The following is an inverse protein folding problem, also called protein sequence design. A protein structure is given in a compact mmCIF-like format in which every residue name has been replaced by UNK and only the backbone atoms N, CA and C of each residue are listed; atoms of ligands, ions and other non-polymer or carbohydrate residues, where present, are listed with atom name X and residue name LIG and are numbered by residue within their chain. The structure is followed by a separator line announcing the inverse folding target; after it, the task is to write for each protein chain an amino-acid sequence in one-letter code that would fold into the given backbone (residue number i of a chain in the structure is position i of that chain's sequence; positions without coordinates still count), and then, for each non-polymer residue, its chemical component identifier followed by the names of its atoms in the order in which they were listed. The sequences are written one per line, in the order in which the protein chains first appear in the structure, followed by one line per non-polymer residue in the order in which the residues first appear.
data_IF_344774020302
#
_entry.id   IF_344774020302
#
_cell.length_a   1.000
_cell.length_b   1.000
_cell.length_c   1.000
_cell.angle_alpha   90.00
_cell.angle_beta   90.00
_cell.angle_gamma   90.00
#
_symmetry.space_group_name_H-M   'P 1'
#
loop_
_entity.id
_entity.type
_entity.pdbx_description
1 polymer ?
#
# COMPACT_ATOMS: atom_id res chain seq x y z
N UNK A 1 -20.21 -98.65 9.89
CA UNK A 1 -20.83 -97.87 11.03
C UNK A 1 -20.34 -96.54 11.39
N UNK A 2 -20.93 -95.79 11.53
CA UNK A 2 -20.51 -94.00 11.91
C UNK A 2 -19.55 -93.48 11.83
N UNK A 3 -19.95 -92.34 11.52
CA UNK A 3 -19.41 -90.90 11.44
C UNK A 3 -17.90 -90.28 11.57
N UNK A 4 -17.77 -89.31 10.84
CA UNK A 4 -18.03 -87.73 11.42
C UNK A 4 -17.41 -86.82 10.27
N UNK A 5 -17.92 -85.82 10.22
CA UNK A 5 -17.94 -84.64 9.38
C UNK A 5 -16.54 -83.57 10.49
N UNK A 6 -16.26 -82.83 9.36
CA UNK A 6 -15.66 -81.33 9.70
C UNK A 6 -15.35 -80.60 8.53
N UNK A 7 -15.90 -79.84 7.56
CA UNK A 7 -16.56 -78.36 7.61
C UNK A 7 -15.05 -77.33 7.98
N UNK A 8 -14.71 -76.98 6.77
CA UNK A 8 -13.81 -75.33 7.13
C UNK A 8 -14.39 -75.05 5.51
N UNK A 9 -14.86 -74.06 5.32
CA UNK A 9 -14.92 -72.96 4.77
C UNK A 9 -14.46 -71.43 5.46
N UNK A 10 -13.68 -70.93 4.60
CA UNK A 10 -13.20 -69.62 4.93
C UNK A 10 -12.99 -68.56 3.16
N UNK A 11 -13.66 -67.41 3.06
CA UNK A 11 -13.91 -66.69 1.54
C UNK A 11 -12.64 -65.69 1.68
N UNK A 12 -12.30 -65.64 0.11
CA UNK A 12 -11.62 -64.85 -0.05
C UNK A 12 -11.84 -63.55 -0.02
N UNK A 13 -11.35 -62.75 0.77
CA UNK A 13 -11.55 -61.27 0.60
C UNK A 13 -10.98 -60.66 -0.43
N UNK A 14 -11.02 -60.09 -1.39
CA UNK A 14 -10.45 -59.33 -2.31
C UNK A 14 -10.89 -58.08 -2.49
N UNK A 15 -9.16 -57.19 -1.62
CA UNK A 15 -9.51 -55.63 -1.39
C UNK A 15 -8.93 -55.09 -2.71
N UNK A 16 -10.18 -54.27 -3.82
CA UNK A 16 -9.95 -53.32 -4.82
C UNK A 16 -9.11 -52.41 -3.72
N UNK A 17 -7.69 -52.17 -4.33
CA UNK A 17 -6.70 -50.91 -4.69
C UNK A 17 -7.18 -49.80 -5.28
N UNK A 18 -7.97 -48.59 -4.43
CA UNK A 18 -8.47 -47.30 -5.36
C UNK A 18 -7.19 -46.44 -5.60
N UNK A 19 -7.06 -46.16 -6.73
CA UNK A 19 -5.56 -45.34 -7.31
C UNK A 19 -5.87 -43.89 -6.54
N UNK A 20 -5.68 -43.55 -5.30
CA UNK A 20 -6.04 -41.61 -5.22
C UNK A 20 -4.90 -41.25 -6.10
N UNK A 21 -6.00 -40.20 -7.09
CA UNK A 21 -5.26 -38.87 -7.56
C UNK A 21 -5.21 -37.99 -6.77
N UNK A 22 -3.85 -38.06 -7.03
CA UNK A 22 -3.23 -36.59 -6.56
C UNK A 22 -3.38 -35.28 -7.15
N UNK A 23 -4.32 -34.39 -6.60
CA UNK A 23 -4.60 -33.02 -7.07
C UNK A 23 -3.04 -32.61 -6.90
N UNK A 24 -2.88 -31.81 -7.58
CA UNK A 24 -1.33 -30.85 -7.79
C UNK A 24 -2.10 -29.62 -7.10
N UNK A 25 -1.20 -29.93 -5.73
CA UNK A 25 -1.30 -28.34 -5.07
C UNK A 25 -0.66 -27.53 -5.71
N UNK A 26 -1.33 -26.47 -6.59
CA UNK A 26 -0.96 -25.13 -7.27
C UNK A 26 -0.26 -24.79 -5.98
N UNK A 27 1.04 -24.54 -6.07
CA UNK A 27 1.88 -23.69 -4.96
C UNK A 27 1.50 -21.83 -4.94
N UNK A 28 0.52 -21.32 -3.95
CA UNK A 28 0.42 -19.63 -4.55
C UNK A 28 2.02 -19.63 -4.59
N UNK A 29 1.94 -18.46 -5.95
CA UNK A 29 3.21 -17.58 -6.03
C UNK A 29 3.71 -17.42 -4.75
N UNK A 30 5.19 -17.80 -4.89
CA UNK A 30 6.08 -16.32 -3.89
C UNK A 30 5.88 -15.39 -4.57
N UNK A 31 5.49 -13.97 -3.92
CA UNK A 31 5.05 -12.98 -4.12
C UNK A 31 6.04 -12.41 -3.47
N UNK A 32 6.96 -12.06 -4.40
CA UNK A 32 8.56 -11.21 -4.26
C UNK A 32 7.82 -9.64 -3.93
N UNK A 33 8.23 -9.15 -2.81
CA UNK A 33 7.68 -7.92 -1.89
C UNK A 33 8.71 -6.80 -3.21
N UNK A 34 7.69 -6.13 -3.52
CA UNK A 34 8.32 -5.12 -4.46
C UNK A 34 9.17 -4.27 -3.68
N UNK A 35 10.17 -4.13 -4.03
CA UNK A 35 11.21 -3.33 -3.62
C UNK A 35 10.92 -1.75 -4.54
N UNK A 36 11.34 -0.40 -3.41
CA UNK A 36 11.38 0.66 -3.66
C UNK A 36 13.12 1.43 -3.45
N UNK A 37 13.32 1.99 -4.92
CA UNK A 37 15.06 3.03 -3.87
C UNK A 37 13.94 4.30 -3.35
N UNK A 38 14.34 5.05 -1.86
CA UNK A 38 13.56 6.00 -1.66
C UNK A 38 14.83 6.90 -1.35
N UNK A 39 14.77 7.92 -1.89
CA UNK A 39 15.63 9.03 -1.22
C UNK A 39 14.78 10.37 -1.01
N UNK A 40 15.43 11.20 -0.02
CA UNK A 40 14.31 12.24 0.65
C UNK A 40 15.30 12.89 0.65
N UNK A 41 14.53 14.60 0.61
CA UNK A 41 15.58 15.41 0.23
C UNK A 41 15.87 16.19 1.89
N UNK A 42 14.97 15.58 2.54
CA UNK A 42 16.06 16.48 4.29
C UNK A 42 15.92 14.88 5.04
N UNK A 43 17.50 15.09 6.10
CA UNK A 43 17.73 13.95 6.66
C UNK A 43 17.23 13.80 7.65
N UNK A 44 16.48 14.65 7.99
CA UNK A 44 15.13 14.46 9.20
C UNK A 44 13.68 14.10 8.62
N UNK A 45 13.79 13.44 7.35
CA UNK A 45 12.49 12.74 7.01
C UNK A 45 13.11 11.69 7.01
N UNK A 46 11.67 10.68 7.10
CA UNK A 46 12.13 9.13 7.34
C UNK A 46 10.50 8.66 6.88
N UNK A 47 11.06 7.53 5.76
CA UNK A 47 10.02 6.50 4.84
C UNK A 47 9.78 5.37 5.53
N UNK A 48 8.77 4.83 5.68
CA UNK A 48 8.94 3.32 5.96
C UNK A 48 7.75 2.59 4.58
N UNK A 49 8.55 1.72 4.45
CA UNK A 49 7.26 0.73 3.46
C UNK A 49 6.92 -0.40 4.21
N UNK A 50 5.56 -0.41 4.03
CA UNK A 50 4.91 -2.12 4.30
C UNK A 50 4.31 -2.42 3.45
N UNK A 51 4.02 -4.01 3.03
CA UNK A 51 3.35 -4.37 2.34
C UNK A 51 2.28 -5.46 2.36
N UNK A 52 1.21 -5.40 1.36
CA UNK A 52 0.26 -6.73 2.08
C UNK A 52 0.38 -7.58 0.49
N UNK A 53 -0.10 -8.67 -0.06
CA UNK A 53 -0.49 -9.59 -0.97
C UNK A 53 -0.21 -8.49 -2.47
N UNK A 54 -1.42 -7.52 -2.45
CA UNK A 54 -1.30 -6.63 -3.51
C UNK A 54 -0.94 -4.85 -3.63
N UNK A 55 -0.85 -4.45 -2.37
CA UNK A 55 -0.95 -3.17 -1.68
C UNK A 55 0.26 -2.61 -1.21
N UNK A 56 0.92 -1.61 -1.44
CA UNK A 56 2.05 -1.12 -0.63
C UNK A 56 1.38 0.27 -0.11
N UNK A 57 2.02 -0.24 1.25
CA UNK A 57 1.78 1.56 2.07
C UNK A 57 3.20 2.84 2.27
N UNK A 58 3.59 3.44 1.40
CA UNK A 58 4.64 4.22 2.02
C UNK A 58 4.16 5.62 2.88
N UNK A 59 4.47 5.35 4.00
CA UNK A 59 4.65 6.46 5.34
C UNK A 59 5.87 6.92 5.22
N UNK A 60 5.31 8.38 5.20
CA UNK A 60 6.45 9.69 5.21
C UNK A 60 6.16 10.06 6.44
N UNK A 61 7.20 10.64 7.35
CA UNK A 61 7.17 11.44 8.19
C UNK A 61 7.98 12.05 7.97
N UNK A 62 8.04 14.03 8.47
CA UNK A 62 8.30 14.92 8.16
C UNK A 62 8.08 15.97 9.42
N UNK A 63 9.29 15.81 10.32
CA UNK A 63 9.78 16.90 11.45
C UNK A 63 9.32 18.29 10.82
N UNK A 64 9.97 18.86 9.90
CA UNK A 64 9.93 19.87 9.33
C UNK A 64 8.58 20.76 8.63
N UNK A 65 7.85 19.50 8.51
CA UNK A 65 6.39 20.14 7.57
C UNK A 65 6.72 19.95 6.07
N UNK A 66 7.71 20.45 5.45
CA UNK A 66 8.53 20.68 4.12
C UNK A 66 9.01 19.60 3.56
N UNK A 67 8.90 18.78 2.45
CA UNK A 67 10.02 17.80 1.87
C UNK A 67 9.37 17.65 0.64
N UNK A 68 10.33 16.29 0.36
CA UNK A 68 10.08 15.67 -1.04
C UNK A 68 10.89 14.57 -1.13
N UNK A 69 9.93 13.43 -1.68
CA UNK A 69 10.52 11.89 -2.06
C UNK A 69 10.88 11.72 -2.98
N UNK A 70 11.93 11.18 -3.76
CA UNK A 70 11.44 10.06 -4.86
C UNK A 70 11.50 8.67 -4.54
N UNK A 71 10.59 8.21 -5.10
CA UNK A 71 10.08 7.00 -5.16
C UNK A 71 10.97 6.05 -6.54
N UNK A 72 11.88 5.08 -6.83
CA UNK A 72 12.05 4.76 -7.62
C UNK A 72 12.00 3.37 -7.68
N UNK A 73 11.08 2.32 -8.64
CA UNK A 73 10.68 0.86 -8.46
C UNK A 73 12.29 -0.01 -8.95
N UNK A 74 12.50 -0.65 -8.05
CA UNK A 74 13.19 -1.78 -8.85
C UNK A 74 12.96 -3.21 -9.51
N UNK A 75 10.73 -2.87 -9.22
CA UNK A 75 10.97 -4.07 -10.50
C UNK A 75 9.91 -3.81 -11.98
N UNK A 76 9.83 -4.61 -12.38
CA UNK A 76 9.79 -4.20 -13.93
C UNK A 76 8.03 -3.31 -13.88
N UNK A 77 6.98 -3.34 -12.85
CA UNK A 77 5.45 -2.93 -12.27
C UNK A 77 5.92 -2.19 -11.44
N UNK A 78 4.60 -1.12 -11.30
CA UNK A 78 4.00 -0.98 -9.85
C UNK A 78 3.51 -1.59 -9.17
N UNK A 79 3.21 -1.74 -7.89
CA UNK A 79 1.94 -2.76 -7.12
C UNK A 79 0.74 -2.16 -7.83
N UNK A 80 -0.20 -2.96 -7.44
CA UNK A 80 -1.75 -2.87 -8.06
C UNK A 80 -2.21 -1.79 -7.33
N UNK A 81 -1.95 -1.25 -5.86
CA UNK A 81 -2.77 -0.42 -4.99
C UNK A 81 -1.14 0.34 -4.36
N UNK A 82 -0.67 1.41 -4.47
CA UNK A 82 -0.06 2.04 -3.90
C UNK A 82 -0.56 3.19 -2.62
N UNK A 83 -0.51 3.04 -1.48
CA UNK A 83 -1.07 4.37 -0.69
C UNK A 83 -0.24 4.88 0.25
N UNK A 84 -0.06 6.34 0.18
CA UNK A 84 0.96 7.37 0.71
C UNK A 84 0.29 7.78 2.03
N UNK A 85 0.98 7.71 2.94
CA UNK A 85 0.62 8.68 4.06
C UNK A 85 1.53 9.33 4.75
N UNK A 86 0.79 10.49 4.71
CA UNK A 86 2.31 11.81 5.20
C UNK A 86 1.36 12.60 6.52
N UNK A 87 2.22 12.35 7.68
CA UNK A 87 2.70 12.60 8.85
C UNK A 87 2.58 14.18 9.21
N UNK A 88 1.71 14.76 8.76
CA UNK A 88 1.91 16.16 8.99
C UNK A 88 0.72 16.78 9.48
N UNK A 89 0.46 18.18 10.11
CA UNK A 89 -0.34 18.85 10.95
C UNK A 89 -1.26 19.53 9.75
N UNK A 90 -1.11 19.85 8.86
CA UNK A 90 -1.62 20.60 8.06
C UNK A 90 -1.00 19.85 6.14
N UNK A 91 -1.75 20.28 5.54
CA UNK A 91 -1.35 19.91 4.01
C UNK A 91 -1.68 21.28 3.17
N UNK A 92 -0.77 21.56 3.11
CA UNK A 92 -0.99 23.75 2.34
C UNK A 92 -0.56 22.52 0.89
N UNK A 93 0.34 21.82 0.76
CA UNK A 93 0.66 21.78 -0.70
C UNK A 93 1.05 20.46 -0.61
N UNK A 94 0.55 19.67 -1.77
CA UNK A 94 1.07 18.38 -2.13
C UNK A 94 1.05 18.02 -3.39
N UNK A 95 1.92 17.55 -4.10
CA UNK A 95 2.58 17.18 -5.52
C UNK A 95 3.03 15.50 -5.89
N UNK A 96 2.18 15.45 -6.62
CA UNK A 96 2.83 13.65 -6.76
C UNK A 96 2.72 13.56 -8.29
N UNK A 97 3.89 13.43 -9.09
CA UNK A 97 4.92 13.53 -10.19
C UNK A 97 5.12 12.50 -10.88
N UNK A 98 4.88 11.75 -12.11
CA UNK A 98 5.61 11.33 -12.85
C UNK A 98 6.60 11.25 -13.83
N UNK A 99 6.88 12.81 -13.80
CA UNK A 99 8.00 12.91 -14.37
C UNK A 99 7.09 13.98 -16.15
N UNK A 100 6.19 13.40 -16.41
CA UNK A 100 5.27 13.80 -17.37
C UNK A 100 3.93 15.13 -16.96
N UNK A 101 3.22 13.95 -15.99
CA UNK A 101 2.17 14.53 -15.39
C UNK A 101 2.60 14.75 -13.72
N UNK A 102 1.95 15.87 -13.20
CA UNK A 102 1.80 16.51 -12.07
C UNK A 102 0.25 16.45 -11.49
N UNK A 103 0.00 15.87 -10.51
CA UNK A 103 -1.23 16.15 -9.50
C UNK A 103 -0.60 17.02 -8.24
N UNK A 104 -1.68 17.87 -8.59
CA UNK A 104 -1.64 18.97 -7.20
C UNK A 104 -2.87 18.23 -5.86
N UNK A 105 -2.35 18.52 -5.01
CA UNK A 105 -3.36 18.94 -3.58
C UNK A 105 -3.18 19.65 -2.38
N UNK A 106 -4.42 20.43 -2.11
CA UNK A 106 -4.23 20.92 -0.76
C UNK A 106 -5.74 20.65 0.07
N UNK A 107 -5.18 20.90 1.49
CA UNK A 107 -6.72 20.36 2.25
C UNK A 107 -6.95 21.66 3.13
N UNK A 108 -7.74 22.52 3.10
CA UNK A 108 -8.01 23.32 4.43
C UNK A 108 -8.08 23.27 5.69
N UNK A 109 -8.05 23.99 6.23
CA UNK A 109 -8.35 24.04 7.94
C UNK A 109 -9.74 23.76 8.39
N UNK A 110 -10.63 23.52 7.60
CA UNK A 110 -12.07 22.87 7.30
C UNK A 110 -11.68 21.72 6.71
N UNK A 111 -11.14 20.61 6.28
CA UNK A 111 -11.45 20.00 5.91
C UNK A 111 -11.39 19.67 4.35
N UNK A 112 -11.95 20.89 3.53
CA UNK A 112 -11.83 20.81 2.41
C UNK A 112 -10.53 20.34 1.53
N UNK A 113 -11.34 19.62 1.01
CA UNK A 113 -9.91 18.68 -0.04
C UNK A 113 -9.91 19.48 -1.33
N UNK A 114 -8.44 19.97 -2.05
CA UNK A 114 -8.71 20.46 -3.28
C UNK A 114 -7.63 19.70 -4.33
N UNK A 115 -7.74 19.13 -5.59
CA UNK A 115 -6.72 18.49 -6.37
C UNK A 115 -6.96 19.03 -7.77
N UNK A 116 -5.79 18.86 -8.15
CA UNK A 116 -6.03 19.72 -9.85
C UNK A 116 -4.48 18.95 -10.48
N UNK A 117 -4.74 19.21 -11.58
CA UNK A 117 -3.30 19.08 -12.96
C UNK A 117 -2.47 20.35 -13.23
N UNK A 118 -1.60 20.21 -13.69
CA UNK A 118 -0.35 21.27 -14.33
C UNK A 118 -0.53 22.59 -13.76
N UNK A 119 -0.69 22.63 -12.23
CA UNK A 119 -0.78 23.95 -11.79
C UNK A 119 -1.85 24.85 -11.95
N UNK A 120 -2.88 24.33 -12.89
CA UNK A 120 -3.77 24.84 -13.22
C UNK A 120 -5.21 24.53 -12.35
N UNK A 121 -5.34 25.38 -10.93
CA UNK A 121 -6.06 25.13 -9.92
C UNK A 121 -7.65 25.07 -10.51
N UNK A 122 -7.84 26.20 -11.52
CA UNK A 122 -9.21 25.85 -11.93
C UNK A 122 -9.69 24.92 -11.71
N UNK A 123 -8.80 23.92 -13.00
CA UNK A 123 -9.12 22.71 -13.18
C UNK A 123 -9.42 21.48 -12.19
N UNK A 124 -10.47 21.44 -11.41
CA UNK A 124 -10.98 20.54 -10.34
C UNK A 124 -11.02 19.00 -10.83
N UNK A 125 -10.04 18.26 -9.88
CA UNK A 125 -9.96 16.61 -10.45
C UNK A 125 -11.29 16.52 -9.22
N UNK A 126 -11.90 14.95 -9.50
CA UNK A 126 -13.62 15.20 -8.45
C UNK A 126 -13.35 13.41 -9.08
N UNK A 127 -14.00 12.67 -8.32
CA UNK A 127 -13.97 11.07 -8.41
C UNK A 127 -13.96 9.75 -9.46
N UNK A 128 -14.61 11.10 -10.98
CA UNK A 128 -14.80 10.68 -12.18
C UNK A 128 -13.61 10.71 -12.99
N UNK A 129 -12.80 11.42 -12.35
CA UNK A 129 -11.19 12.00 -12.54
C UNK A 129 -10.19 10.26 -12.60
N UNK A 130 -10.28 9.59 -13.88
CA UNK A 130 -8.75 8.59 -13.81
C UNK A 130 -7.11 9.08 -12.90
N UNK A 131 -7.39 10.84 -12.85
CA UNK A 131 -5.82 10.92 -11.90
C UNK A 131 -6.66 11.70 -10.38
N UNK A 132 -8.03 11.16 -10.01
CA UNK A 132 -8.38 11.50 -8.47
C UNK A 132 -7.43 10.10 -7.34
N UNK A 133 -7.07 12.24 -6.75
CA UNK A 133 -6.19 11.34 -5.19
C UNK A 133 -7.10 11.57 -4.30
N UNK A 134 -7.90 10.57 -4.18
CA UNK A 134 -8.95 10.10 -2.96
C UNK A 134 -8.16 10.84 -1.78
N UNK A 135 -8.06 11.90 -1.16
CA UNK A 135 -7.06 12.50 -0.06
C UNK A 135 -8.01 11.96 1.24
N UNK A 136 -7.81 11.44 2.22
CA UNK A 136 -8.46 11.05 3.61
C UNK A 136 -7.67 11.86 4.71
N UNK A 137 -8.25 12.50 5.34
CA UNK A 137 -7.54 12.81 6.90
C UNK A 137 -7.64 11.77 7.95
N UNK A 138 -6.79 11.54 8.41
CA UNK A 138 -6.83 10.26 9.74
C UNK A 138 -5.85 10.98 10.70
N UNK A 139 -6.13 10.35 11.97
CA UNK A 139 -5.57 10.49 13.60
C UNK A 139 -4.79 9.38 13.81
N UNK A 140 -3.28 9.50 14.14
CA UNK A 140 -2.56 8.12 14.55
C UNK A 140 -2.53 8.73 15.83
N UNK A 141 -2.56 7.74 17.07
CA UNK A 141 -2.00 7.94 17.81
C UNK A 141 -0.72 7.15 18.07
N UNK A 142 0.19 8.00 19.28
CA UNK A 142 1.93 7.75 19.45
C UNK A 142 2.20 8.48 20.52
N UNK A 143 2.37 7.04 21.62
CA UNK A 143 2.81 7.25 22.85
C UNK A 143 3.91 8.02 22.95
N UNK A 144 4.22 9.30 23.98
CA UNK A 144 5.37 10.26 23.68
C UNK A 144 6.37 9.01 24.48
N UNK A 145 7.87 8.95 23.74
CA UNK A 145 8.79 8.35 23.95
C UNK A 145 9.22 8.72 25.40
N UNK A 146 9.07 10.01 25.87
CA UNK A 146 9.66 10.94 26.78
C UNK A 146 8.76 11.04 28.17
N UNK A 147 7.57 10.65 27.49
CA UNK A 147 6.52 11.13 28.44
C UNK A 147 5.55 9.71 28.62
N UNK A 148 5.54 8.33 28.89
CA UNK A 148 4.50 7.17 28.13
C UNK A 148 3.03 7.18 28.29
N UNK A 149 2.58 8.41 29.48
CA UNK A 149 1.32 8.37 29.87
C UNK A 149 0.66 9.44 29.00
N UNK A 150 1.33 10.04 28.02
CA UNK A 150 0.86 11.20 26.89
C UNK A 150 0.77 10.53 25.83
N UNK A 151 -0.30 10.75 24.84
CA UNK A 151 -0.16 9.89 24.18
C UNK A 151 -0.52 11.40 22.96
N UNK A 152 -0.15 11.51 21.81
CA UNK A 152 0.07 12.65 20.86
C UNK A 152 -0.38 11.91 19.64
N UNK A 153 -1.95 12.38 19.34
CA UNK A 153 -2.75 12.17 17.94
C UNK A 153 -1.84 13.53 16.83
N UNK A 154 -1.08 12.92 15.66
CA UNK A 154 -0.66 13.34 14.78
C UNK A 154 -1.61 12.95 13.70
N UNK A 155 -1.99 13.84 13.06
CA UNK A 155 -3.11 13.95 11.59
C UNK A 155 -2.43 13.39 10.68
N UNK A 156 -2.64 12.66 9.68
CA UNK A 156 -2.15 11.46 8.71
C UNK A 156 -3.25 12.12 7.34
N UNK A 157 -2.32 12.40 6.57
CA UNK A 157 -2.69 12.50 5.25
C UNK A 157 -2.78 11.01 4.18
N UNK A 158 -3.75 10.70 4.35
CA UNK A 158 -3.48 9.28 3.14
C UNK A 158 -4.23 9.25 1.79
N UNK A 159 -3.43 8.82 1.09
CA UNK A 159 -4.12 9.12 -0.44
C UNK A 159 -3.20 7.94 -1.29
N UNK A 160 -4.45 7.24 -2.22
CA UNK A 160 -3.97 6.44 -3.12
C UNK A 160 -3.44 6.89 -4.28
N UNK A 161 -1.87 6.54 -4.79
CA UNK A 161 -1.36 6.74 -5.82
C UNK A 161 -2.61 6.03 -7.27
N UNK A 162 -3.26 7.66 -7.89
CA UNK A 162 -4.05 7.49 -9.24
C UNK A 162 -3.31 6.13 -10.11
N UNK A 163 -4.50 5.13 -10.57
CA UNK A 163 -3.50 4.45 -11.16
C UNK A 163 -3.31 4.52 -12.46
N UNK A 164 -4.00 5.93 -13.21
CA UNK A 164 -3.52 6.54 -14.21
C UNK A 164 -2.60 6.97 -14.55
N UNK A 165 -1.65 7.06 -12.93
CA UNK A 165 -0.72 7.98 -13.01
C UNK A 165 0.32 7.03 -13.13
N UNK A 166 0.23 5.34 -13.03
CA UNK A 166 1.09 4.82 -12.98
C UNK A 166 1.28 3.87 -14.08
N UNK A 167 0.31 3.73 -15.09
CA UNK A 167 -0.46 2.86 -16.15
C UNK A 167 0.85 2.82 -17.15
N UNK A 168 1.60 4.07 -17.72
CA UNK A 168 2.84 3.95 -18.57
C UNK A 168 3.79 3.27 -17.63
N UNK A 169 3.77 3.02 -16.32
CA UNK A 169 4.56 2.47 -15.79
C UNK A 169 6.54 3.22 -15.47
N UNK A 170 5.73 4.70 -15.18
CA UNK A 170 7.00 5.53 -14.86
C UNK A 170 8.38 4.56 -13.92
N UNK A 171 9.61 5.27 -14.20
CA UNK A 171 10.79 4.36 -13.26
C UNK A 171 10.74 5.52 -12.09
N UNK A 172 10.30 6.49 -12.19
CA UNK A 172 10.29 6.97 -10.42
C UNK A 172 8.95 8.06 -10.47
N UNK A 173 8.48 8.09 -9.23
CA UNK A 173 7.62 8.43 -8.28
C UNK A 173 8.10 10.16 -7.81
N UNK A 174 7.63 11.21 -8.27
CA UNK A 174 8.18 12.05 -6.72
C UNK A 174 7.15 13.00 -6.24
N UNK A 175 7.19 12.86 -4.77
CA UNK A 175 6.00 13.34 -4.17
C UNK A 175 7.44 14.29 -3.18
N UNK A 176 6.15 15.69 -2.92
CA UNK A 176 6.70 16.87 -2.64
C UNK A 176 5.65 17.49 -2.01
N UNK A 177 5.69 18.14 -0.32
CA UNK A 177 4.69 18.62 0.81
C UNK A 177 5.21 19.80 1.27
N UNK A 178 4.15 20.76 1.51
CA UNK A 178 4.29 21.77 2.55
C UNK A 178 3.25 21.62 3.19
N UNK A 179 3.59 21.54 4.53
CA UNK A 179 2.52 21.64 5.95
C UNK A 179 2.80 23.34 6.29
N UNK A 180 1.27 23.67 6.13
CA UNK A 180 0.90 25.00 7.09
C UNK A 180 1.63 25.20 8.39
N UNK A 181 1.96 24.69 9.14
CA UNK A 181 2.71 24.64 10.63
C UNK A 181 4.18 24.49 10.58
N UNK A 182 4.28 24.54 9.33
CA UNK A 182 6.09 24.24 9.37
C UNK A 182 7.07 25.48 10.23
N UNK A 183 7.88 24.83 10.70
CA UNK A 183 9.03 25.01 11.73
C UNK A 183 9.89 26.17 10.51
#
# INVERSE_FOLDING_TARGET
MRFQILLSAAAGLCFLIVPTACCPVVGAADVVPPTFDITLRNSDDSARVTQDDSSVVLSLQSPRGIGNAKVRRRDPAWPQRMTVRLHLRGMEKLQLSNGTLTLHASVSSNGSIRSWQHGDEKERLDAKSPYWMNIKRAEHEHTDKTQPSKTITVPIFEFTVPPALIAESPEELTISWIDFYRN
#
